data_IF_820906458800
#
_entry.id   IF_820906458800
#
_cell.length_a   1.000
_cell.length_b   1.000
_cell.length_c   1.000
_cell.angle_alpha   90.00
_cell.angle_beta   90.00
_cell.angle_gamma   90.00
#
_symmetry.space_group_name_H-M   'P 1'
#
loop_
_entity.id
_entity.type
_entity.pdbx_description
1 polymer ?
#
# COMPACT_ATOMS: atom_id res chain seq x y z
N UNK A 1 18.35 11.24 -4.07
CA UNK A 1 17.38 11.56 -2.43
C UNK A 1 16.21 10.29 -2.95
N UNK A 2 15.52 10.07 -1.81
CA UNK A 2 14.43 8.77 -2.15
C UNK A 2 12.95 9.86 -1.86
N UNK A 3 12.14 9.56 -3.14
CA UNK A 3 11.01 10.17 -2.79
C UNK A 3 10.36 9.20 -1.77
N UNK A 4 9.11 9.34 -0.95
CA UNK A 4 8.40 8.90 -0.63
C UNK A 4 6.66 9.32 0.20
N UNK A 5 6.05 8.49 -0.19
CA UNK A 5 4.20 8.94 0.08
C UNK A 5 4.24 7.44 1.22
N UNK A 6 3.40 8.20 2.26
CA UNK A 6 3.07 7.20 3.02
C UNK A 6 1.58 7.51 3.35
N UNK A 7 0.49 5.90 3.25
CA UNK A 7 -0.80 5.99 2.72
C UNK A 7 -1.37 5.19 3.85
N UNK A 8 -2.05 6.25 4.62
CA UNK A 8 -2.85 5.52 5.87
C UNK A 8 -4.24 5.37 5.37
N UNK A 9 -4.49 3.57 5.27
CA UNK A 9 -5.91 3.61 4.98
C UNK A 9 -6.53 2.66 6.27
N UNK A 10 -7.94 2.45 6.13
CA UNK A 10 -8.47 2.28 7.39
C UNK A 10 -9.83 1.74 6.32
N UNK A 11 -10.08 0.25 6.43
CA UNK A 11 -11.10 -0.42 6.02
C UNK A 11 -12.52 0.18 6.53
N UNK A 12 -13.93 -0.06 5.78
CA UNK A 12 -14.71 0.39 6.35
C UNK A 12 -14.95 -0.91 7.32
N UNK A 13 -16.74 -1.00 8.26
CA UNK A 13 -17.05 -1.74 9.36
C UNK A 13 -17.97 -2.85 8.51
N UNK A 14 -17.79 -3.07 7.24
CA UNK A 14 -17.98 -4.52 6.88
C UNK A 14 -16.97 -5.49 6.28
N UNK A 15 -16.96 -6.83 7.30
CA UNK A 15 -16.51 -7.76 7.06
C UNK A 15 -15.12 -8.32 5.92
N UNK A 16 -16.37 -8.17 4.82
CA UNK A 16 -15.33 -9.20 3.45
C UNK A 16 -14.72 -7.32 2.86
N UNK A 17 -14.40 -6.07 3.26
CA UNK A 17 -13.77 -4.69 2.91
C UNK A 17 -12.48 -5.56 2.54
N UNK A 18 -12.17 -5.88 4.72
CA UNK A 18 -10.18 -6.25 4.59
C UNK A 18 -9.44 -7.07 3.52
N UNK A 19 -10.20 -8.26 3.41
CA UNK A 19 -9.90 -9.42 2.61
C UNK A 19 -9.72 -8.85 0.96
N UNK A 20 -10.66 -7.95 0.58
CA UNK A 20 -11.33 -7.20 -0.57
C UNK A 20 -9.87 -6.13 -0.65
N UNK A 21 -9.56 -5.67 0.02
CA UNK A 21 -8.90 -4.35 0.44
C UNK A 21 -7.39 -5.04 0.40
N UNK A 22 -6.52 -5.89 1.02
CA UNK A 22 -5.82 -6.97 1.06
C UNK A 22 -5.33 -7.33 -0.49
N UNK A 23 -6.49 -8.08 -0.97
CA UNK A 23 -6.07 -8.57 -2.49
C UNK A 23 -5.82 -7.37 -3.68
N UNK A 24 -6.61 -6.15 -3.53
CA UNK A 24 -6.38 -5.30 -4.02
C UNK A 24 -4.68 -4.16 -3.80
N UNK A 25 -4.54 -3.99 -2.78
CA UNK A 25 -3.12 -3.42 -2.73
C UNK A 25 -2.30 -4.62 -2.91
N UNK A 26 -2.76 -5.41 -2.68
CA UNK A 26 -1.64 -6.95 -3.06
C UNK A 26 -1.07 -6.91 -4.44
N UNK A 27 -2.26 -6.69 -5.42
CA UNK A 27 -2.27 -6.92 -6.61
C UNK A 27 -1.55 -5.22 -7.16
N UNK A 28 -2.08 -4.49 -6.82
CA UNK A 28 -1.32 -2.92 -7.05
C UNK A 28 0.51 -3.02 -6.89
N UNK A 29 0.48 -3.84 -5.73
CA UNK A 29 1.96 -3.45 -5.24
C UNK A 29 2.79 -4.46 -6.53
N UNK A 30 2.26 -5.28 -7.06
CA UNK A 30 3.30 -6.07 -7.88
C UNK A 30 2.76 -5.55 -9.03
N UNK A 31 2.19 -4.88 -9.22
CA UNK A 31 1.72 -4.21 -10.61
C UNK A 31 2.63 -2.65 -10.81
N UNK A 32 2.73 -1.68 -9.39
CA UNK A 32 3.20 -0.57 -9.61
C UNK A 32 5.03 -0.63 -9.03
N UNK A 33 5.59 -1.54 -8.64
CA UNK A 33 6.68 -1.81 -7.99
C UNK A 33 7.60 -2.41 -9.65
N UNK A 34 6.78 -2.39 -10.96
CA UNK A 34 7.41 -2.47 -12.21
C UNK A 34 7.54 -1.14 -12.97
N UNK A 35 6.84 -0.26 -12.71
CA UNK A 35 6.80 0.92 -12.84
C UNK A 35 8.69 1.66 -13.19
N UNK A 36 9.47 2.14 -13.80
CA UNK A 36 10.52 2.66 -14.34
C UNK A 36 11.13 3.80 -13.33
N UNK A 37 10.27 4.09 -12.44
CA UNK A 37 10.50 5.37 -11.47
C UNK A 37 10.28 4.93 -10.13
N UNK A 38 9.36 3.63 -9.97
CA UNK A 38 8.85 3.03 -8.47
C UNK A 38 10.50 2.06 -7.79
N UNK A 39 10.82 2.51 -7.07
CA UNK A 39 11.88 1.88 -6.16
C UNK A 39 11.59 0.47 -5.56
N UNK A 40 10.02 0.75 -4.63
CA UNK A 40 9.71 -0.60 -3.57
C UNK A 40 7.96 0.45 -3.69
N UNK A 41 7.05 -0.76 -3.26
CA UNK A 41 5.93 -0.44 -2.74
C UNK A 41 5.64 -1.59 -1.60
N UNK A 42 5.63 -1.11 -0.57
CA UNK A 42 5.09 -2.08 0.64
C UNK A 42 3.66 -1.94 1.05
N UNK A 43 3.27 -2.83 1.30
CA UNK A 43 1.53 -2.98 2.02
C UNK A 43 1.77 -3.63 3.40
N UNK A 44 1.50 -2.97 4.40
CA UNK A 44 1.26 -3.41 5.70
C UNK A 44 0.25 -3.22 6.37
N UNK A 45 -0.21 -4.52 6.81
CA UNK A 45 -1.31 -4.60 8.07
C UNK A 45 -1.32 -4.48 9.14
N UNK A 46 -1.98 -4.12 10.60
CA UNK A 46 -1.43 -3.86 11.48
C UNK A 46 -2.09 -4.94 12.40
N UNK A 47 -1.14 -5.56 13.15
CA UNK A 47 -1.30 -6.56 13.81
C UNK A 47 -2.49 -6.49 15.11
N UNK A 48 -2.62 -5.12 15.16
CA UNK A 48 -3.72 -4.70 16.55
C UNK A 48 -5.09 -4.80 16.30
N UNK A 49 -5.29 -4.02 15.21
CA UNK A 49 -6.43 -3.63 13.65
C UNK A 49 -6.35 -4.07 12.58
N UNK A 50 -6.92 -5.40 12.30
CA UNK A 50 -7.13 -5.90 10.85
C UNK A 50 -7.80 -4.81 10.04
N UNK A 51 -8.11 -3.47 10.12
CA UNK A 51 -8.72 -2.66 9.35
C UNK A 51 -7.79 -1.72 9.07
N UNK A 52 -6.54 -1.35 9.57
CA UNK A 52 -5.79 -0.50 9.36
C UNK A 52 -4.49 -0.88 8.80
N UNK A 53 -4.46 -0.16 7.13
CA UNK A 53 -3.49 -0.56 6.52
C UNK A 53 -2.15 0.95 6.28
N UNK A 54 -1.28 0.36 6.02
CA UNK A 54 -0.48 1.40 5.40
C UNK A 54 0.08 0.85 4.50
N UNK A 55 0.55 2.13 3.26
CA UNK A 55 0.83 1.08 2.23
C UNK A 55 2.63 2.67 2.10
N UNK A 56 3.55 2.22 1.92
CA UNK A 56 4.85 2.73 1.91
C UNK A 56 5.53 2.56 0.21
N UNK A 57 5.56 3.92 -0.64
CA UNK A 57 5.43 3.94 -1.85
C UNK A 57 7.04 4.85 -2.00
N UNK A 58 7.83 4.39 -2.50
CA UNK A 58 9.55 5.00 -3.35
C UNK A 58 9.25 4.68 -4.43
N UNK A 59 10.14 6.36 -4.59
CA UNK A 59 10.56 6.58 -6.14
C UNK A 59 12.01 6.98 -6.25
N UNK A 60 12.06 7.27 -7.27
CA UNK A 60 13.67 8.20 -7.53
C UNK A 60 13.59 9.62 -7.30
N UNK A 61 12.42 10.21 -7.93
CA UNK A 61 12.06 11.69 -8.04
C UNK A 61 10.72 11.94 -7.32
N UNK A 62 10.25 13.13 -7.52
CA UNK A 62 8.81 13.79 -6.99
C UNK A 62 7.98 13.68 -8.10
N UNK A 63 8.52 13.14 -9.44
CA UNK A 63 8.16 13.66 -10.41
C UNK A 63 7.81 15.17 -11.13
#
# INVERSE_FOLDING_TARGET
MVYTITVHLYANSDPASVDKLKAKLTEASRVYSKDKETLDWFVMQSTQDPRSFTIVERYENEG
#
